data_IF_206491468729
#
_entry.id   IF_206491468729
#
_cell.length_a   1.000
_cell.length_b   1.000
_cell.length_c   1.000
_cell.angle_alpha   90.00
_cell.angle_beta   90.00
_cell.angle_gamma   90.00
#
_symmetry.space_group_name_H-M   'P 1'
#
loop_
_entity.id
_entity.type
_entity.pdbx_description
1 polymer ?
#
# COMPACT_ATOMS: atom_id res chain seq x y z
N UNK A 1 17.91 -45.20 15.99
CA UNK A 1 16.74 -43.78 15.78
C UNK A 1 17.06 -42.92 15.74
N UNK A 2 16.47 -42.24 14.58
CA UNK A 2 16.40 -40.96 14.39
C UNK A 2 15.76 -40.07 15.35
N UNK A 3 16.48 -39.06 16.38
CA UNK A 3 15.43 -38.45 17.09
C UNK A 3 14.82 -37.33 16.41
N UNK A 4 13.57 -37.24 15.98
CA UNK A 4 12.61 -36.33 15.15
C UNK A 4 12.63 -34.72 16.46
N UNK A 5 13.55 -33.77 16.06
CA UNK A 5 13.71 -32.69 16.68
C UNK A 5 11.87 -32.39 16.31
N UNK A 6 11.32 -31.97 17.28
CA UNK A 6 9.56 -32.16 16.77
C UNK A 6 9.09 -31.09 15.89
N UNK A 7 9.75 -31.49 14.66
CA UNK A 7 8.99 -30.40 13.67
C UNK A 7 7.74 -29.11 13.55
N UNK A 8 8.65 -27.98 13.42
CA UNK A 8 7.79 -26.88 13.82
C UNK A 8 6.56 -26.90 12.80
N UNK A 9 5.42 -26.23 12.59
CA UNK A 9 4.18 -25.70 12.04
C UNK A 9 3.64 -24.90 12.81
N UNK A 10 2.47 -24.45 11.99
CA UNK A 10 1.76 -23.39 11.92
C UNK A 10 1.00 -22.90 13.25
N UNK A 11 0.34 -24.50 13.60
CA UNK A 11 -0.44 -24.46 14.73
C UNK A 11 0.61 -24.47 16.47
N UNK A 12 1.92 -24.74 16.14
CA UNK A 12 2.99 -24.69 17.29
C UNK A 12 3.32 -23.16 17.65
N UNK A 13 3.18 -22.60 16.42
CA UNK A 13 3.47 -21.01 16.60
C UNK A 13 2.74 -20.46 16.47
N UNK A 14 1.32 -20.61 16.69
CA UNK A 14 0.11 -19.96 16.64
C UNK A 14 -0.45 -20.49 18.30
N UNK A 15 -0.17 -21.39 18.43
CA UNK A 15 0.17 -21.53 20.40
C UNK A 15 1.07 -20.98 21.16
N UNK A 16 2.10 -20.83 20.61
CA UNK A 16 3.07 -19.95 20.85
C UNK A 16 2.82 -18.23 21.22
N UNK A 17 2.62 -17.90 20.12
CA UNK A 17 1.49 -16.56 20.01
C UNK A 17 0.56 -16.01 20.85
N UNK A 18 -0.32 -16.86 20.73
CA UNK A 18 -1.46 -16.92 21.81
C UNK A 18 -0.81 -16.76 23.52
N UNK A 19 0.01 -17.14 24.19
CA UNK A 19 0.63 -17.52 25.15
C UNK A 19 1.24 -16.08 25.31
N UNK A 20 1.90 -15.56 24.59
CA UNK A 20 3.08 -14.44 24.86
C UNK A 20 3.19 -13.41 23.53
N UNK A 21 1.72 -13.10 22.60
CA UNK A 21 2.02 -11.49 21.89
C UNK A 21 1.88 -10.57 22.35
N UNK A 22 0.82 -10.65 23.74
CA UNK A 22 0.73 -9.46 24.49
C UNK A 22 2.06 -9.34 25.33
N UNK A 23 2.18 -9.91 26.17
CA UNK A 23 3.89 -9.38 26.87
C UNK A 23 5.25 -9.65 25.96
N UNK A 24 5.34 -10.30 24.47
CA UNK A 24 6.17 -9.87 23.74
C UNK A 24 6.20 -8.49 23.23
N UNK A 25 4.99 -7.87 23.00
CA UNK A 25 4.74 -6.74 22.24
C UNK A 25 4.19 -5.63 23.39
N UNK A 26 4.49 -5.62 24.12
CA UNK A 26 4.07 -4.65 25.75
C UNK A 26 2.49 -4.12 25.37
N UNK A 27 2.03 -5.02 24.84
CA UNK A 27 0.45 -4.97 24.77
C UNK A 27 0.35 -3.66 23.28
N UNK A 28 1.20 -3.97 22.84
CA UNK A 28 1.24 -3.36 21.17
C UNK A 28 0.27 -4.35 19.92
N UNK A 29 0.49 -5.59 20.29
CA UNK A 29 -0.80 -6.36 19.20
C UNK A 29 -1.49 -7.60 20.21
N UNK A 30 -2.92 -8.00 19.60
CA UNK A 30 -3.41 -9.18 20.18
C UNK A 30 -4.08 -9.55 18.97
N UNK A 31 -4.50 -10.87 19.11
CA UNK A 31 -4.75 -11.60 17.64
C UNK A 31 -6.73 -11.45 17.91
N UNK A 32 -6.72 -11.31 16.63
CA UNK A 32 -8.34 -11.34 16.38
C UNK A 32 -9.42 -12.27 16.13
N UNK A 33 -9.02 -13.32 14.87
CA UNK A 33 -9.08 -14.54 14.66
C UNK A 33 -8.13 -15.28 13.92
N UNK A 34 -8.94 -16.32 13.91
CA UNK A 34 -7.74 -17.40 13.17
C UNK A 34 -8.71 -18.41 12.04
N UNK A 35 -8.40 -18.76 11.17
CA UNK A 35 -8.33 -19.88 10.08
C UNK A 35 -7.37 -21.51 10.27
N UNK A 36 -7.19 -21.84 9.53
CA UNK A 36 -6.63 -23.18 9.17
C UNK A 36 -5.48 -22.85 9.18
N UNK A 37 -4.61 -21.75 8.27
CA UNK A 37 -3.30 -20.94 8.47
C UNK A 37 -3.51 -19.89 8.24
N UNK A 38 -4.25 -19.16 8.00
CA UNK A 38 -4.19 -18.02 8.60
C UNK A 38 -4.10 -17.19 9.91
N UNK A 39 -4.09 -16.20 10.84
CA UNK A 39 -4.14 -15.51 11.96
C UNK A 39 -4.30 -14.25 11.59
N UNK A 40 -5.36 -13.28 11.83
CA UNK A 40 -5.89 -12.12 11.63
C UNK A 40 -5.32 -11.11 13.62
N UNK A 41 -4.34 -10.43 13.14
CA UNK A 41 -3.96 -9.44 14.01
C UNK A 41 -4.25 -7.95 14.63
N UNK A 42 -4.77 -7.53 15.85
CA UNK A 42 -4.80 -5.76 15.59
C UNK A 42 -3.64 -5.71 15.94
N UNK A 43 -2.64 -4.97 15.42
CA UNK A 43 -1.83 -3.59 16.02
C UNK A 43 -2.10 -2.78 16.38
N UNK A 44 -1.60 -2.31 17.58
CA UNK A 44 -1.74 -0.69 18.18
C UNK A 44 -0.14 -0.29 18.33
N UNK A 45 0.57 0.29 17.50
CA UNK A 45 1.53 1.15 17.74
C UNK A 45 1.21 2.28 19.13
N UNK A 46 2.56 2.24 19.96
CA UNK A 46 2.43 3.44 20.87
C UNK A 46 3.57 4.78 20.89
N UNK A 47 4.04 4.19 19.49
CA UNK A 47 5.62 5.47 19.25
C UNK A 47 5.59 5.98 17.63
N UNK A 48 6.13 6.87 17.25
CA UNK A 48 5.98 7.58 15.80
C UNK A 48 4.72 7.90 15.15
N UNK A 49 4.22 8.26 14.22
CA UNK A 49 3.11 8.97 13.65
C UNK A 49 1.82 8.32 13.90
N UNK A 50 1.75 6.91 13.86
CA UNK A 50 0.88 6.13 14.27
C UNK A 50 0.43 5.58 15.30
N UNK A 51 1.54 6.33 16.61
CA UNK A 51 0.88 6.05 17.71
C UNK A 51 -0.83 6.12 18.13
N UNK A 52 -1.22 5.10 19.19
CA UNK A 52 -2.54 5.00 19.80
C UNK A 52 -3.64 4.63 18.23
N UNK A 53 -3.20 4.24 16.67
CA UNK A 53 -3.87 3.79 15.85
C UNK A 53 -3.98 2.17 16.09
N UNK A 54 -4.99 1.47 15.21
CA UNK A 54 -5.46 0.51 15.54
C UNK A 54 -5.35 -0.09 14.09
N UNK A 55 -4.51 -1.12 14.17
CA UNK A 55 -4.37 -1.79 12.82
C UNK A 55 -4.78 -3.78 12.48
N UNK A 56 -5.55 -3.57 12.16
CA UNK A 56 -6.05 -5.25 11.31
C UNK A 56 -4.98 -5.52 10.07
N UNK A 57 -4.32 -6.66 10.46
CA UNK A 57 -3.59 -7.19 9.14
C UNK A 57 -3.75 -8.60 9.39
N UNK A 58 -3.51 -9.68 8.38
CA UNK A 58 -3.99 -10.85 8.15
C UNK A 58 -2.31 -11.39 8.20
N UNK A 59 -1.98 -12.43 8.70
CA UNK A 59 -0.81 -13.26 7.85
C UNK A 59 -1.44 -14.67 7.83
N UNK A 60 -1.31 -14.58 6.28
CA UNK A 60 -1.48 -15.82 5.95
C UNK A 60 -0.34 -16.73 5.45
N UNK A 61 -0.55 -18.19 6.10
CA UNK A 61 0.64 -19.13 6.08
C UNK A 61 0.28 -20.29 4.56
N UNK A 62 1.44 -20.34 3.63
CA UNK A 62 1.41 -21.55 2.60
C UNK A 62 1.10 -23.08 3.35
N UNK A 63 0.52 -23.62 2.69
CA UNK A 63 0.81 -25.30 3.31
C UNK A 63 2.09 -25.89 2.98
N UNK A 64 3.10 -25.34 2.84
CA UNK A 64 4.62 -25.35 3.10
C UNK A 64 5.71 -25.06 4.37
N UNK A 65 4.63 -24.13 5.10
CA UNK A 65 5.02 -22.86 6.03
C UNK A 65 5.31 -24.18 7.28
N UNK A 66 6.54 -24.22 7.94
CA UNK A 66 7.69 -22.96 8.13
C UNK A 66 8.48 -22.56 6.90
N UNK A 67 8.68 -24.00 5.69
CA UNK A 67 9.69 -23.59 4.85
C UNK A 67 9.55 -22.22 3.97
N UNK A 68 8.18 -22.29 3.88
CA UNK A 68 8.20 -20.92 2.78
C UNK A 68 7.21 -20.23 4.07
N UNK A 69 7.92 -18.28 3.18
CA UNK A 69 7.16 -17.37 4.80
C UNK A 69 5.79 -17.18 4.49
N UNK A 70 4.97 -16.76 5.00
CA UNK A 70 3.85 -16.15 5.09
C UNK A 70 3.50 -14.67 4.29
N UNK A 71 2.46 -14.81 3.66
CA UNK A 71 2.28 -13.49 2.86
C UNK A 71 1.49 -12.61 3.78
N UNK A 72 1.82 -11.13 4.29
CA UNK A 72 1.19 -10.12 4.82
C UNK A 72 0.64 -8.91 4.13
N UNK A 73 -0.94 -8.45 4.90
CA UNK A 73 -1.83 -7.50 4.08
C UNK A 73 -2.80 -7.06 5.45
N UNK A 74 -2.41 -5.66 5.67
CA UNK A 74 -3.03 -4.85 5.77
C UNK A 74 -4.50 -4.57 5.37
N UNK A 75 -5.45 -5.11 6.33
CA UNK A 75 -6.70 -4.98 6.17
C UNK A 75 -7.17 -3.25 6.61
N UNK A 76 -6.45 -2.74 7.50
CA UNK A 76 -6.65 -1.38 8.28
C UNK A 76 -6.04 -0.50 7.36
N UNK A 77 -6.57 0.53 6.16
CA UNK A 77 -5.41 1.07 5.26
C UNK A 77 -4.61 2.09 6.43
N UNK A 78 -3.06 2.13 5.84
CA UNK A 78 -2.50 2.81 6.07
C UNK A 78 -1.36 3.40 5.10
N UNK A 79 -0.73 4.83 5.36
CA UNK A 79 0.21 5.58 4.92
C UNK A 79 1.58 5.17 5.39
N UNK A 80 2.35 4.22 4.49
CA UNK A 80 3.74 3.92 5.00
C UNK A 80 4.36 3.27 3.43
N UNK A 81 6.03 3.80 3.33
CA UNK A 81 6.35 3.24 2.81
C UNK A 81 6.59 1.66 1.99
N UNK A 82 6.51 0.88 2.83
CA UNK A 82 6.75 -0.43 3.18
C UNK A 82 5.67 -0.93 2.48
N UNK A 83 4.19 -0.21 2.44
CA UNK A 83 2.71 -0.77 2.29
C UNK A 83 2.15 -0.79 1.32
N UNK A 84 2.13 -1.36 0.30
CA UNK A 84 0.83 -1.38 -1.20
C UNK A 84 -0.13 -0.31 -1.04
N UNK A 85 -0.46 0.74 -1.60
CA UNK A 85 -1.91 1.20 -1.23
C UNK A 85 -3.25 0.68 -2.06
N UNK A 86 -2.73 -0.67 -2.85
CA UNK A 86 -3.86 -1.25 -4.00
C UNK A 86 -3.96 -2.39 -3.14
N UNK A 87 -3.52 -3.14 -2.75
CA UNK A 87 -3.88 -4.26 -1.30
C UNK A 87 -3.61 -4.67 0.00
N UNK A 88 -2.64 -3.54 0.41
CA UNK A 88 -1.84 -3.41 1.68
C UNK A 88 -1.18 -4.35 2.20
N UNK A 89 -0.17 -5.25 0.70
CA UNK A 89 0.68 -6.03 0.72
C UNK A 89 2.41 -5.01 1.23
N UNK A 90 3.27 -5.45 1.82
CA UNK A 90 3.76 -5.47 3.11
C UNK A 90 5.35 -6.12 2.47
N UNK A 91 6.26 -4.90 1.84
CA UNK A 91 7.71 -4.94 1.39
C UNK A 91 8.31 -5.09 2.69
N UNK A 92 8.46 -6.08 2.91
CA UNK A 92 9.91 -6.36 5.00
C UNK A 92 10.89 -7.54 4.23
N UNK A 93 12.11 -7.11 4.77
CA UNK A 93 12.59 -8.15 4.43
C UNK A 93 13.15 -9.09 5.16
N UNK A 94 12.55 -9.30 6.49
CA UNK A 94 12.15 -10.65 6.86
C UNK A 94 10.95 -11.20 6.36
N UNK A 95 10.61 -11.26 5.64
CA UNK A 95 9.52 -12.16 4.58
C UNK A 95 10.03 -12.39 3.61
N UNK A 96 10.74 -11.19 2.84
CA UNK A 96 11.72 -11.35 1.56
C UNK A 96 12.86 -12.64 1.76
N UNK A 97 13.07 -12.18 2.81
CA UNK A 97 14.49 -13.64 3.07
C UNK A 97 14.39 -14.43 4.12
N UNK A 98 12.69 -15.14 4.09
CA UNK A 98 12.03 -15.71 5.06
C UNK A 98 13.11 -17.00 5.42
N UNK A 99 13.47 -17.52 6.30
CA UNK A 99 13.79 -18.82 7.20
C UNK A 99 12.84 -19.57 8.02
N UNK A 100 13.07 -20.59 8.37
CA UNK A 100 12.32 -21.75 9.41
C UNK A 100 12.47 -21.68 10.65
N UNK A 101 13.41 -20.80 10.75
CA UNK A 101 13.52 -20.22 12.21
C UNK A 101 12.78 -18.99 12.65
N UNK A 102 12.27 -17.86 11.88
CA UNK A 102 11.00 -16.76 11.85
C UNK A 102 9.80 -17.56 12.22
N UNK A 103 9.36 -16.87 13.53
CA UNK A 103 8.12 -16.66 13.56
C UNK A 103 6.72 -16.36 13.84
N UNK A 104 5.56 -16.13 13.60
CA UNK A 104 4.36 -15.55 13.19
C UNK A 104 4.60 -14.13 14.54
N UNK A 105 5.11 -14.79 15.77
CA UNK A 105 5.67 -13.44 16.85
C UNK A 105 6.75 -12.27 15.76
N UNK A 106 7.76 -13.24 15.57
CA UNK A 106 8.52 -12.52 14.32
C UNK A 106 8.40 -11.37 13.85
N UNK A 107 7.11 -12.33 12.98
CA UNK A 107 6.38 -11.07 12.45
C UNK A 107 5.55 -9.98 12.67
N UNK A 108 5.08 -10.30 13.86
CA UNK A 108 4.01 -9.10 14.48
C UNK A 108 5.07 -8.43 14.60
N UNK A 109 6.14 -8.66 15.72
CA UNK A 109 7.67 -7.81 16.13
C UNK A 109 8.01 -7.12 14.86
N UNK A 110 8.09 -7.59 13.65
CA UNK A 110 8.39 -6.54 12.57
C UNK A 110 7.64 -5.85 11.83
N UNK A 111 6.59 -6.20 12.13
CA UNK A 111 5.34 -5.21 11.75
C UNK A 111 5.02 -4.01 12.55
N UNK A 112 4.99 -4.38 13.65
CA UNK A 112 5.28 -3.06 14.88
C UNK A 112 6.41 -2.63 14.70
N UNK A 113 7.79 -2.46 14.81
CA UNK A 113 8.84 -1.94 14.33
C UNK A 113 8.74 -1.15 13.28
N UNK A 114 8.22 -1.65 12.32
CA UNK A 114 8.04 -1.14 10.90
C UNK A 114 7.21 0.10 10.98
N UNK A 115 6.39 0.34 11.52
CA UNK A 115 5.08 1.04 11.36
C UNK A 115 5.75 1.83 12.30
N UNK A 116 6.53 2.04 13.43
CA UNK A 116 7.39 2.97 14.48
C UNK A 116 8.43 3.72 13.39
N UNK A 117 8.68 2.67 12.60
CA UNK A 117 10.43 2.69 12.05
C UNK A 117 10.52 2.52 10.50
N UNK A 118 9.64 3.65 9.69
CA UNK A 118 9.46 3.30 7.84
C UNK A 118 10.21 3.51 7.71
N UNK A 119 10.60 2.25 6.59
CA UNK A 119 11.94 2.45 5.59
C UNK A 119 11.63 3.25 4.22
N UNK A 120 12.39 4.22 4.22
CA UNK A 120 12.07 4.95 2.93
C UNK A 120 13.36 4.72 1.75
N UNK A 121 14.36 3.43 2.29
CA UNK A 121 15.54 3.17 0.85
C UNK A 121 14.26 1.83 -0.01
N UNK A 122 13.69 1.22 0.99
CA UNK A 122 12.79 0.10 0.26
C UNK A 122 11.66 0.55 -0.26
N UNK A 123 11.18 1.82 -1.10
CA UNK A 123 10.21 2.79 -1.63
C UNK A 123 10.23 2.11 -3.02
N UNK A 124 9.03 1.64 -3.04
CA UNK A 124 8.50 1.02 -4.23
C UNK A 124 8.13 2.46 -4.88
N UNK A 125 8.80 2.53 -6.64
CA UNK A 125 8.93 3.91 -6.90
C UNK A 125 8.41 5.00 -6.84
N UNK A 126 6.75 4.88 -6.77
CA UNK A 126 5.85 6.12 -6.14
C UNK A 126 5.81 6.69 -5.03
N UNK A 127 6.46 6.29 -4.00
CA UNK A 127 6.30 6.55 -2.41
C UNK A 127 7.37 7.91 -2.55
N UNK A 128 8.40 7.63 -2.69
CA UNK A 128 9.43 8.66 -2.95
C UNK A 128 9.16 10.54 -3.59
N UNK A 129 7.78 10.75 -3.96
CA UNK A 129 7.05 12.00 -4.09
C UNK A 129 6.63 12.37 -2.80
N UNK A 130 6.58 11.33 -1.83
CA UNK A 130 5.39 11.28 -0.57
C UNK A 130 5.93 11.88 0.43
N UNK A 131 7.27 11.50 0.27
CA UNK A 131 8.35 11.86 1.65
C UNK A 131 8.35 13.02 2.27
N UNK A 132 8.07 13.96 1.63
CA UNK A 132 7.97 15.42 2.27
C UNK A 132 6.62 15.83 3.15
N UNK A 133 5.62 15.42 2.69
CA UNK A 133 4.27 15.32 3.02
C UNK A 133 3.87 14.31 3.87
N UNK A 134 4.63 13.05 4.34
CA UNK A 134 4.55 12.22 4.92
C UNK A 134 3.89 11.93 6.28
N UNK A 135 4.53 13.01 7.30
CA UNK A 135 3.51 12.84 8.74
C UNK A 135 2.10 13.83 8.41
N UNK A 136 1.83 14.82 7.46
CA UNK A 136 0.33 15.24 6.88
C UNK A 136 -0.26 14.50 6.17
N UNK A 137 0.38 13.52 5.17
CA UNK A 137 -0.58 12.13 4.65
C UNK A 137 -1.22 11.10 5.30
N UNK A 138 0.18 10.53 6.48
CA UNK A 138 -0.51 9.63 7.52
C UNK A 138 -1.61 10.23 8.16
N UNK A 139 -1.31 11.74 8.87
CA UNK A 139 -2.68 12.15 10.12
C UNK A 139 -3.48 12.40 9.03
N UNK A 140 -4.00 12.79 7.77
CA UNK A 140 -5.20 12.68 7.02
C UNK A 140 -5.75 11.52 7.26
N UNK A 141 -4.73 10.80 6.54
CA UNK A 141 -5.11 9.28 6.48
C UNK A 141 -6.11 8.64 7.49
N UNK A 142 -5.44 8.75 9.02
CA UNK A 142 -5.97 8.13 10.06
C UNK A 142 -7.45 8.76 10.52
N UNK A 143 -7.15 10.21 10.24
CA UNK A 143 -8.51 11.41 10.46
C UNK A 143 -9.48 10.91 9.35
N UNK A 144 -9.17 10.04 8.38
CA UNK A 144 -10.37 9.87 7.69
C UNK A 144 -10.74 10.79 6.21
N UNK A 145 -9.74 11.68 6.35
CA UNK A 145 -9.59 12.83 5.04
C UNK A 145 -8.73 12.42 3.56
N UNK A 146 -8.59 13.48 3.04
CA UNK A 146 -8.04 13.01 1.56
C UNK A 146 -6.91 12.50 1.49
N UNK A 147 -6.13 11.65 0.90
CA UNK A 147 -4.68 11.68 0.68
C UNK A 147 -4.83 10.98 -0.89
N UNK A 148 -3.95 11.85 -1.66
CA UNK A 148 -4.08 11.82 -3.10
C UNK A 148 -5.40 11.46 -3.56
N UNK A 149 -6.30 12.00 -3.56
CA UNK A 149 -7.61 12.65 -4.05
C UNK A 149 -8.52 11.18 -3.97
N UNK A 150 -7.81 10.02 -3.08
CA UNK A 150 -8.44 9.08 -2.25
C UNK A 150 -8.90 9.48 -0.59
N UNK A 151 -10.15 8.76 -0.68
CA UNK A 151 -10.31 9.19 0.94
C UNK A 151 -10.98 7.37 1.55
N UNK A 152 -10.29 7.28 2.54
CA UNK A 152 -10.34 6.22 3.51
C UNK A 152 -10.91 5.90 4.82
N UNK A 153 -11.62 5.17 5.01
CA UNK A 153 -12.05 5.12 6.54
C UNK A 153 -11.51 5.33 7.29
N UNK A 154 -11.93 6.09 8.36
CA UNK A 154 -11.12 7.33 9.86
C UNK A 154 -10.43 5.66 10.10
N UNK A 155 -9.20 5.87 11.23
CA UNK A 155 -8.64 5.06 12.26
C UNK A 155 -9.85 5.69 13.02
N UNK A 156 -10.68 4.56 14.10
CA UNK A 156 -11.51 4.95 15.37
C UNK A 156 -10.57 4.93 16.18
N UNK A 157 -9.86 4.31 16.72
CA UNK A 157 -9.01 4.76 17.97
C UNK A 157 -7.95 5.72 17.97
N UNK A 158 -7.23 6.24 16.56
CA UNK A 158 -6.70 7.07 16.16
C UNK A 158 -7.41 8.72 16.58
N UNK A 159 -8.83 8.52 16.13
CA UNK A 159 -9.92 9.97 15.92
C UNK A 159 -10.20 10.00 17.38
N UNK A 160 -10.67 8.45 18.22
CA UNK A 160 -10.95 9.17 19.71
C UNK A 160 -9.58 9.86 20.29
N UNK A 161 -8.33 9.48 20.39
CA UNK A 161 -7.26 9.78 20.84
C UNK A 161 -7.47 11.16 20.61
N UNK A 162 -7.17 11.54 19.16
CA UNK A 162 -6.89 12.93 18.62
C UNK A 162 -7.87 14.01 18.99
N UNK A 163 -9.38 13.53 18.81
CA UNK A 163 -10.48 14.68 19.65
C UNK A 163 -10.17 14.89 21.12
N UNK A 164 -9.88 14.10 21.91
CA UNK A 164 -9.32 14.03 23.29
C UNK A 164 -8.39 14.71 23.83
N UNK A 165 -7.28 14.87 22.26
CA UNK A 165 -6.25 15.71 22.95
C UNK A 165 -6.02 17.21 22.33
N UNK A 166 -7.67 17.32 21.23
CA UNK A 166 -7.37 18.75 20.37
C UNK A 166 -6.81 18.64 19.26
N UNK A 167 -6.13 17.97 18.89
CA UNK A 167 -5.19 17.39 17.83
C UNK A 167 -5.45 17.00 16.62
N UNK A 168 -7.12 16.26 16.13
CA UNK A 168 -7.42 16.77 15.04
C UNK A 168 -7.11 17.42 13.69
N UNK A 169 -6.72 16.71 12.73
CA UNK A 169 -6.19 17.52 11.11
C UNK A 169 -7.81 18.55 10.87
N UNK A 170 -7.33 19.63 10.94
CA UNK A 170 -8.44 20.49 9.61
C UNK A 170 -8.71 19.92 8.20
N UNK A 171 -9.84 20.22 7.83
CA UNK A 171 -9.66 19.41 6.30
C UNK A 171 -9.84 20.45 5.84
N UNK A 172 -8.49 20.84 5.33
CA UNK A 172 -7.83 22.06 4.54
C UNK A 172 -7.41 21.29 3.05
N UNK A 173 -7.70 21.69 2.28
CA UNK A 173 -7.79 21.99 0.82
C UNK A 173 -6.28 20.79 0.85
N UNK A 174 -6.03 19.70 0.13
CA UNK A 174 -5.06 19.27 0.05
C UNK A 174 -3.80 19.90 -0.78
N UNK A 175 -2.40 20.02 -0.35
CA UNK A 175 -1.73 20.35 -0.49
C UNK A 175 -0.94 19.54 -2.10
N UNK A 176 -1.64 20.69 -2.81
CA UNK A 176 -0.72 20.35 -4.39
C UNK A 176 0.50 20.33 -3.86
N UNK A 177 1.04 19.27 -4.16
CA UNK A 177 2.26 18.96 -4.91
C UNK A 177 2.98 20.04 -5.67
N UNK A 178 3.70 20.90 -5.45
CA UNK A 178 4.05 22.06 -6.24
C UNK A 178 5.22 21.45 -7.07
N UNK A 179 5.46 20.40 -7.96
CA UNK A 179 6.22 20.13 -8.80
C UNK A 179 5.31 19.78 -9.92
N UNK A 180 4.92 20.96 -10.51
CA UNK A 180 4.99 21.07 -11.85
C UNK A 180 6.36 20.59 -12.14
N UNK A 181 6.54 19.56 -13.31
CA UNK A 181 7.61 19.41 -14.24
C UNK A 181 7.25 20.31 -15.60
N UNK A 182 8.07 21.12 -15.58
CA UNK A 182 7.51 21.39 -16.79
C UNK A 182 8.42 20.80 -17.92
N UNK A 183 8.25 19.03 -18.25
CA UNK A 183 8.70 18.37 -19.38
C UNK A 183 7.69 18.05 -20.16
N UNK A 184 8.23 18.08 -21.68
CA UNK A 184 7.80 17.97 -22.93
C UNK A 184 6.27 17.99 -23.04
N UNK A 185 5.85 19.04 -23.51
CA UNK A 185 4.72 19.37 -24.95
C UNK A 185 5.02 18.42 -25.94
N UNK A 186 3.56 17.54 -26.32
CA UNK A 186 4.16 16.24 -27.73
C UNK A 186 2.24 16.23 -27.55
N UNK A 187 2.17 17.88 -28.97
CA UNK A 187 0.55 17.50 -29.45
C UNK A 187 0.76 16.36 -30.21
N UNK A 188 -0.55 15.51 -29.79
CA UNK A 188 -0.96 14.11 -30.89
C UNK A 188 -2.21 14.35 -30.70
N UNK A 189 -2.67 15.31 -32.10
CA UNK A 189 -4.27 15.27 -32.30
C UNK A 189 -4.51 14.09 -32.53
N UNK A 190 -5.84 13.88 -32.05
CA UNK A 190 -6.98 12.69 -32.79
C UNK A 190 -7.21 12.53 -34.15
N UNK A 191 -6.77 11.58 -34.93
CA UNK A 191 -7.72 11.55 -35.94
C UNK A 191 -8.16 10.36 -35.80
N UNK A 192 -9.83 9.99 -36.48
CA UNK A 192 -10.52 8.33 -36.22
C UNK A 192 -11.11 8.65 -37.93
N UNK A 193 -10.50 7.82 -38.59
CA UNK A 193 -11.65 7.80 -40.34
C UNK A 193 -12.68 7.87 -40.21
N UNK A 194 -13.38 7.96 -41.21
CA UNK A 194 -14.06 7.00 -41.88
C UNK A 194 -13.62 7.11 -43.78
N UNK A 195 -13.82 6.02 -44.38
CA UNK A 195 -13.27 5.49 -45.47
C UNK A 195 -14.42 5.55 -46.67
N UNK A 196 -13.76 5.35 -47.84
CA UNK A 196 -13.94 4.96 -49.27
C UNK A 196 -15.57 6.50 -49.57
N UNK A 197 -15.03 6.90 -51.07
CA UNK A 197 -14.85 6.08 -52.21
C UNK A 197 -15.10 6.87 -53.23
N UNK A 198 -14.46 6.43 -54.39
CA UNK A 198 -14.83 6.40 -55.86
C UNK A 198 -13.98 7.98 -56.92
N UNK A 199 -13.43 7.68 -57.58
CA UNK A 199 -13.11 7.86 -59.09
C UNK A 199 -13.44 9.03 -59.85
N UNK A 200 -12.74 9.59 -60.98
CA UNK A 200 -12.81 10.53 -62.35
C UNK A 200 -12.84 11.76 -62.08
N UNK A 201 -11.94 12.43 -62.61
CA UNK A 201 -12.07 13.41 -63.48
C UNK A 201 -12.95 13.38 -64.89
N UNK A 202 -13.22 14.10 -65.93
CA UNK A 202 -12.58 15.30 -66.43
C UNK A 202 -13.43 16.70 -66.89
N UNK A 203 -13.35 17.62 -66.49
CA UNK A 203 -13.66 18.57 -67.94
C UNK A 203 -14.80 19.29 -67.61
N UNK A 204 -14.50 20.58 -67.61
CA UNK A 204 -15.41 22.14 -68.63
C UNK A 204 -13.76 22.95 -69.63
N UNK A 205 -14.00 23.28 -70.39
CA UNK A 205 -13.15 24.00 -71.59
C UNK A 205 -13.75 25.42 -70.72
N UNK A 206 -12.32 26.37 -70.98
CA UNK A 206 -12.52 27.85 -71.54
C UNK A 206 -11.40 28.45 -73.36
N UNK A 207 -11.93 28.49 -73.63
CA UNK A 207 -11.20 28.81 -75.11
C UNK A 207 -9.74 30.22 -75.23
N UNK A 208 -8.83 29.94 -75.86
CA UNK A 208 -8.62 31.53 -76.00
C UNK A 208 -7.38 30.89 -77.54
N UNK A 209 -7.75 31.72 -78.90
CA UNK A 209 -7.15 32.15 -79.98
C UNK A 209 -6.00 30.59 -80.75
N UNK A 210 -6.59 30.08 -81.98
CA UNK A 210 -6.41 31.23 -83.25
C UNK A 210 -5.10 31.88 -83.22
N UNK A 211 -4.55 31.59 -84.44
CA UNK A 211 -4.14 31.15 -86.03
C UNK A 211 -2.91 30.58 -86.42
N UNK A 212 -2.56 30.02 -87.65
CA UNK A 212 -3.51 30.21 -89.08
C UNK A 212 -2.70 29.10 -89.75
N UNK A 213 -3.29 28.73 -90.91
CA UNK A 213 -2.98 27.86 -92.14
C UNK A 213 -1.85 27.39 -92.34
#
# INVERSE_FOLDING_TARGET
>A
MSHSTGQRSFFKDLQQLFRTIDTSTDGQASIVSVNELSVIVSLNPKFGLNAHASFIVNIDCPSAYPKAGPEVHFITPIFHPNVYNGDGSVCLSLLNEWHSCHSLLDVVKALIYLIEHPNFESTNNGFASDEKLFDKKTLRLLAGLRVNGRRFPPNQAWCEWAEANGCLPVDDEELDDDSTDVGDAVHVETQQEPNNRIESLPGVATYLHDASQ
#
